data_IF_770078936570
#
_entry.id   IF_770078936570
#
_cell.length_a   1.000
_cell.length_b   1.000
_cell.length_c   1.000
_cell.angle_alpha   90.00
_cell.angle_beta   90.00
_cell.angle_gamma   90.00
#
_symmetry.space_group_name_H-M   'P 1'
#
loop_
_entity.id
_entity.type
_entity.pdbx_description
1 polymer ?
#
# COMPACT_ATOMS: atom_id res chain seq x y z
N UNK A 1 14.88 -28.94 -34.13
CA UNK A 1 15.22 -28.50 -35.32
C UNK A 1 16.27 -27.53 -34.47
N UNK A 2 17.59 -27.39 -35.17
CA UNK A 2 18.94 -26.75 -34.51
C UNK A 2 18.68 -25.53 -35.37
N UNK A 3 19.14 -24.36 -34.88
CA UNK A 3 19.73 -23.31 -35.48
C UNK A 3 21.40 -22.92 -34.85
N UNK A 4 21.78 -23.43 -35.90
CA UNK A 4 23.48 -22.86 -35.47
C UNK A 4 24.35 -21.65 -35.92
N UNK A 5 24.04 -20.49 -34.50
CA UNK A 5 24.92 -19.21 -35.28
C UNK A 5 26.13 -19.15 -34.87
N UNK A 6 26.82 -19.95 -35.50
CA UNK A 6 28.34 -19.89 -35.71
C UNK A 6 28.98 -18.47 -36.00
N UNK A 7 29.36 -17.64 -35.43
CA UNK A 7 29.76 -16.65 -35.27
C UNK A 7 30.93 -16.32 -33.93
N UNK A 8 32.06 -16.73 -35.18
CA UNK A 8 34.02 -16.54 -34.13
C UNK A 8 33.70 -15.17 -34.02
N UNK A 9 33.57 -14.09 -33.03
CA UNK A 9 33.85 -12.64 -33.16
C UNK A 9 35.03 -12.65 -31.73
N UNK A 10 36.33 -12.34 -32.30
CA UNK A 10 37.43 -11.84 -31.75
C UNK A 10 37.81 -11.02 -30.41
N UNK A 11 38.40 -11.56 -29.47
CA UNK A 11 38.72 -10.71 -28.03
C UNK A 11 38.53 -8.91 -28.29
N UNK A 12 37.50 -8.77 -27.95
CA UNK A 12 37.68 -7.04 -27.16
C UNK A 12 37.41 -7.60 -25.64
N UNK A 13 38.24 -6.91 -24.87
CA UNK A 13 37.89 -6.97 -23.37
C UNK A 13 37.55 -5.55 -22.98
N UNK A 14 37.07 -5.51 -21.32
CA UNK A 14 36.71 -4.36 -20.96
C UNK A 14 34.92 -4.27 -21.37
N UNK A 15 34.01 -4.37 -19.77
CA UNK A 15 33.30 -3.57 -19.40
C UNK A 15 32.14 -4.37 -18.37
N UNK A 16 31.70 -4.06 -16.89
CA UNK A 16 30.38 -3.71 -16.71
C UNK A 16 29.67 -5.45 -16.06
N UNK A 17 30.22 -5.73 -15.14
CA UNK A 17 29.16 -6.53 -14.44
C UNK A 17 28.03 -5.81 -13.65
N UNK A 18 27.05 -5.35 -14.15
CA UNK A 18 25.85 -5.42 -13.18
C UNK A 18 25.04 -6.67 -12.98
N UNK A 19 25.33 -7.09 -12.20
CA UNK A 19 23.92 -8.13 -11.55
C UNK A 19 22.86 -7.58 -11.16
N UNK A 20 21.88 -7.59 -12.28
CA UNK A 20 20.64 -6.91 -11.61
C UNK A 20 19.98 -8.14 -10.71
N UNK A 21 20.20 -7.94 -9.19
CA UNK A 21 19.54 -8.21 -8.69
C UNK A 21 17.95 -7.89 -8.59
N UNK A 22 17.22 -9.11 -9.56
CA UNK A 22 15.73 -8.91 -9.53
C UNK A 22 15.17 -8.54 -8.07
N UNK A 23 15.11 -7.74 -7.09
CA UNK A 23 14.23 -6.93 -6.47
C UNK A 23 13.10 -7.84 -6.76
N UNK A 24 12.74 -8.55 -6.18
CA UNK A 24 11.08 -9.17 -5.72
C UNK A 24 10.42 -7.76 -5.36
N UNK A 25 10.11 -7.22 -6.00
CA UNK A 25 9.17 -6.34 -5.85
C UNK A 25 8.16 -6.52 -5.63
N UNK A 26 7.69 -6.22 -4.39
CA UNK A 26 6.13 -6.36 -3.64
C UNK A 26 5.87 -5.43 -4.67
N UNK A 27 4.71 -6.17 -4.94
CA UNK A 27 3.53 -5.29 -5.98
C UNK A 27 2.36 -4.49 -4.91
N UNK A 28 2.58 -4.29 -3.79
CA UNK A 28 1.80 -3.59 -3.00
C UNK A 28 2.14 -2.22 -2.78
N UNK A 29 3.12 -1.39 -3.42
CA UNK A 29 3.69 -0.09 -3.30
C UNK A 29 2.69 0.90 -4.47
N UNK A 30 2.32 0.41 -5.19
CA UNK A 30 1.10 1.27 -6.55
C UNK A 30 -0.16 1.66 -6.08
N UNK A 31 -1.05 0.94 -5.25
CA UNK A 31 -2.42 1.08 -4.57
C UNK A 31 -2.45 1.58 -3.43
N UNK A 32 -1.64 1.34 -2.52
CA UNK A 32 -1.64 1.97 -1.02
C UNK A 32 -1.32 3.44 -2.01
N UNK A 33 0.01 3.64 -2.85
CA UNK A 33 0.29 5.14 -3.28
C UNK A 33 -1.17 6.09 -3.79
N UNK A 34 -2.09 4.80 -4.57
CA UNK A 34 -2.75 5.66 -5.11
C UNK A 34 -4.00 5.56 -4.10
N UNK A 35 -4.51 4.84 -3.50
CA UNK A 35 -5.33 5.63 -2.12
C UNK A 35 -5.09 6.67 -1.35
N UNK A 36 -3.43 6.39 -1.21
CA UNK A 36 -3.02 7.75 -0.33
C UNK A 36 -3.23 9.31 -1.33
N UNK A 37 -2.39 9.06 -2.51
CA UNK A 37 -3.06 10.24 -3.54
C UNK A 37 -4.50 10.90 -3.52
N UNK A 38 -5.28 9.51 -3.82
CA UNK A 38 -7.09 9.66 -4.05
C UNK A 38 -7.34 10.81 -2.60
N UNK A 39 -7.13 10.04 -1.51
CA UNK A 39 -7.16 10.99 -0.04
C UNK A 39 -6.67 12.08 0.29
N UNK A 40 -5.63 12.95 -0.15
CA UNK A 40 -4.41 13.81 0.14
C UNK A 40 -5.39 14.86 0.05
N UNK A 41 -6.67 15.40 -0.47
CA UNK A 41 -6.83 16.40 0.25
C UNK A 41 -8.01 16.39 1.42
N UNK A 42 -7.20 16.71 2.97
CA UNK A 42 -7.89 16.37 3.83
C UNK A 42 -8.60 17.82 5.07
N UNK A 43 -8.68 18.83 3.72
CA UNK A 43 -9.82 20.02 3.87
C UNK A 43 -11.29 19.78 4.62
N UNK A 44 -11.70 19.92 5.39
CA UNK A 44 -12.93 19.95 6.18
C UNK A 44 -13.61 21.41 7.07
N UNK A 45 -14.97 21.46 6.77
CA UNK A 45 -15.53 22.82 7.90
C UNK A 45 -15.86 21.97 8.80
N UNK A 46 -16.33 20.29 9.24
CA UNK A 46 -16.45 19.94 10.47
C UNK A 46 -16.58 18.55 10.77
N UNK A 47 -16.45 17.83 12.06
CA UNK A 47 -15.54 17.01 12.04
C UNK A 47 -16.75 15.51 11.56
N UNK A 48 -17.86 15.64 10.84
CA UNK A 48 -18.39 14.24 10.29
C UNK A 48 -18.18 14.12 9.12
N UNK A 49 -17.11 15.05 8.23
CA UNK A 49 -16.79 14.90 7.21
C UNK A 49 -15.87 14.04 7.32
N UNK A 50 -15.04 13.65 8.61
CA UNK A 50 -13.52 13.59 8.57
C UNK A 50 -14.09 11.65 8.73
N UNK A 51 -13.86 11.15 7.83
CA UNK A 51 -13.91 9.24 8.11
C UNK A 51 -12.64 8.52 8.21
N UNK A 52 -12.50 7.52 8.65
CA UNK A 52 -11.27 6.71 9.14
C UNK A 52 -11.51 5.52 8.02
N UNK A 53 -10.64 4.65 7.48
CA UNK A 53 -11.32 3.59 6.90
C UNK A 53 -9.92 2.48 7.21
N UNK A 54 -9.99 1.04 7.70
CA UNK A 54 -9.03 0.12 7.99
C UNK A 54 -8.81 -0.53 6.59
N UNK A 55 -7.30 -0.06 5.92
CA UNK A 55 -6.78 -1.07 5.06
C UNK A 55 -6.19 -2.27 5.53
N UNK A 56 -6.04 -3.06 4.49
CA UNK A 56 -5.44 -4.02 4.45
C UNK A 56 -5.53 -4.94 5.30
N UNK A 57 -4.53 -6.07 5.51
CA UNK A 57 -4.77 -6.93 6.68
C UNK A 57 -3.05 -7.64 7.17
N UNK A 58 -3.63 -7.65 8.54
CA UNK A 58 -1.92 -8.43 9.47
C UNK A 58 -2.87 -9.63 9.55
N UNK A 59 -1.34 -10.26 8.90
CA UNK A 59 -1.14 -12.06 8.96
C UNK A 59 -1.39 -12.63 10.30
N UNK A 60 -1.18 -12.01 11.14
CA UNK A 60 -1.23 -13.02 12.48
C UNK A 60 -2.10 -11.98 13.24
N UNK A 61 -2.21 -11.18 13.44
CA UNK A 61 -3.41 -10.95 14.67
C UNK A 61 -4.68 -9.93 13.97
N UNK A 62 -4.97 -10.49 12.64
CA UNK A 62 -6.23 -9.89 11.76
C UNK A 62 -6.38 -8.58 11.88
N UNK A 63 -7.30 -8.00 11.03
CA UNK A 63 -7.94 -6.76 11.18
C UNK A 63 -6.64 -5.73 10.11
N UNK A 64 -7.31 -4.33 9.76
CA UNK A 64 -6.22 -3.87 9.08
C UNK A 64 -4.45 -3.76 9.42
N UNK A 65 -4.41 -3.56 8.24
CA UNK A 65 -2.64 -3.24 8.13
C UNK A 65 -2.45 -1.70 9.06
N UNK A 66 -3.10 -1.11 8.57
CA UNK A 66 -3.59 0.70 8.49
C UNK A 66 -4.81 1.35 9.24
N UNK A 67 -4.54 2.50 9.22
CA UNK A 67 -5.53 3.25 9.33
C UNK A 67 -5.55 4.40 8.28
N UNK A 68 -6.88 4.79 7.79
CA UNK A 68 -6.24 5.83 6.69
C UNK A 68 -7.65 7.10 6.58
N UNK A 69 -6.54 8.12 7.35
CA UNK A 69 -7.95 9.11 7.20
C UNK A 69 -8.42 10.02 6.21
N UNK A 70 -9.31 10.25 5.88
CA UNK A 70 -9.76 10.98 4.70
C UNK A 70 -11.39 12.09 5.12
N UNK A 71 -11.43 12.80 4.24
CA UNK A 71 -12.59 13.93 4.15
C UNK A 71 -13.63 13.41 2.83
N UNK A 72 -14.48 13.53 3.04
CA UNK A 72 -16.06 13.31 2.48
C UNK A 72 -16.15 14.91 1.81
N UNK A 73 -15.74 15.68 2.28
CA UNK A 73 -15.76 16.90 1.38
C UNK A 73 -15.21 17.06 -0.19
N UNK A 74 -14.20 15.98 -0.01
CA UNK A 74 -13.38 16.34 -1.28
C UNK A 74 -13.12 14.39 -2.24
N UNK A 75 -13.98 13.95 -1.34
CA UNK A 75 -13.32 12.73 -2.00
C UNK A 75 -14.89 11.67 -1.76
N UNK A 76 -15.28 10.79 -2.89
CA UNK A 76 -16.28 10.06 -2.85
C UNK A 76 -16.01 8.71 -1.87
N UNK A 77 -16.52 8.55 -0.75
CA UNK A 77 -16.86 7.62 0.24
C UNK A 77 -17.01 5.95 -0.36
N UNK A 78 -17.39 6.04 -1.88
CA UNK A 78 -17.44 4.68 -2.13
C UNK A 78 -16.08 4.14 -3.09
N UNK A 79 -15.52 5.27 -3.69
CA UNK A 79 -14.48 4.92 -4.22
C UNK A 79 -13.69 4.90 -2.81
N UNK A 80 -13.46 5.01 -1.86
CA UNK A 80 -12.23 5.31 -0.85
C UNK A 80 -12.20 3.31 -0.42
N UNK A 81 -13.74 3.45 -0.42
CA UNK A 81 -13.60 1.78 0.16
C UNK A 81 -13.55 0.77 -1.09
N UNK A 82 -13.84 0.66 -2.18
CA UNK A 82 -13.47 0.18 -3.39
C UNK A 82 -12.06 0.34 -3.01
N UNK A 83 -11.16 1.16 -3.23
CA UNK A 83 -9.90 1.22 -2.96
C UNK A 83 -9.51 0.08 -1.97
N UNK A 84 -9.58 0.61 -1.02
CA UNK A 84 -9.38 -0.21 0.63
C UNK A 84 -9.65 -1.68 0.40
N UNK A 85 -10.66 -2.45 0.31
CA UNK A 85 -11.32 -3.20 -0.21
C UNK A 85 -10.04 -3.92 -1.44
N UNK A 86 -9.82 -3.49 -2.24
CA UNK A 86 -9.25 -3.83 -3.35
C UNK A 86 -7.48 -4.35 -2.64
N UNK A 87 -6.90 -3.40 -2.26
CA UNK A 87 -5.85 -3.31 -1.19
C UNK A 87 -5.78 -4.35 0.00
N UNK A 88 -6.98 -4.77 0.79
CA UNK A 88 -7.22 -6.00 1.76
C UNK A 88 -6.74 -6.91 0.45
N UNK A 89 -7.76 -7.56 -0.50
CA UNK A 89 -8.05 -8.34 -0.62
C UNK A 89 -6.35 -8.92 -1.50
N UNK A 90 -5.63 -8.17 -1.61
CA UNK A 90 -4.23 -8.24 -1.89
C UNK A 90 -3.63 -8.62 -1.06
N UNK A 91 -3.56 -7.57 -0.05
CA UNK A 91 -2.43 -8.16 1.30
C UNK A 91 -3.19 -9.50 1.83
N UNK A 92 -4.19 -9.77 1.53
CA UNK A 92 -4.53 -11.34 2.06
C UNK A 92 -4.15 -12.25 1.30
N UNK A 93 -4.03 -11.73 -0.42
CA UNK A 93 -3.45 -13.01 -1.32
C UNK A 93 -2.19 -13.67 -0.80
N UNK A 94 -1.90 -12.02 -0.83
CA UNK A 94 0.12 -12.26 -0.22
C UNK A 94 0.17 -13.04 1.20
N UNK A 95 -0.28 -13.13 2.03
CA UNK A 95 -0.55 -13.43 3.47
C UNK A 95 -0.72 -15.01 3.37
N UNK A 96 -1.65 -14.87 2.18
CA UNK A 96 -1.84 -16.89 2.49
C UNK A 96 -0.40 -17.46 1.21
N UNK A 97 0.14 -16.22 0.86
CA UNK A 97 1.51 -17.21 -0.03
C UNK A 97 2.45 -17.20 0.82
N UNK A 98 2.41 -16.56 2.08
CA UNK A 98 3.75 -16.70 2.75
C UNK A 98 3.94 -16.88 4.60
N UNK A 99 5.02 -17.45 4.49
CA UNK A 99 5.06 -18.45 5.89
C UNK A 99 4.67 -16.74 6.83
N UNK A 100 3.93 -17.39 7.86
CA UNK A 100 3.15 -16.46 8.82
C UNK A 100 4.10 -15.64 9.67
N UNK A 101 4.14 -14.13 10.03
CA UNK A 101 5.43 -13.23 10.76
C UNK A 101 4.71 -14.02 12.12
N UNK A 102 5.95 -14.09 13.10
CA UNK A 102 6.14 -14.32 14.72
C UNK A 102 5.74 -13.65 14.92
N UNK A 103 5.87 -12.12 14.66
CA UNK A 103 5.79 -10.78 15.22
C UNK A 103 4.12 -10.15 15.04
N UNK A 104 3.25 -10.03 15.98
CA UNK A 104 2.23 -9.41 15.58
C UNK A 104 2.49 -7.40 15.88
N UNK A 105 3.26 -7.09 15.02
CA UNK A 105 2.68 -5.66 14.94
C UNK A 105 1.59 -5.14 14.93
N UNK A 106 0.99 -4.33 16.55
CA UNK A 106 -0.21 -3.95 16.99
C UNK A 106 -0.70 -2.55 16.32
N UNK A 107 -1.65 -2.62 15.44
CA UNK A 107 -2.32 -1.33 14.78
C UNK A 107 -3.57 -1.35 15.71
N UNK A 108 -3.96 0.21 16.02
CA UNK A 108 -4.97 0.55 16.95
C UNK A 108 -5.78 1.25 16.18
N UNK A 109 -7.38 1.40 16.45
CA UNK A 109 -8.49 1.93 15.75
C UNK A 109 -8.11 3.28 16.21
N UNK A 110 -7.95 4.40 15.40
CA UNK A 110 -8.08 6.40 15.61
C UNK A 110 -9.19 6.79 14.93
N UNK A 111 -10.18 7.80 15.63
CA UNK A 111 -10.84 8.53 14.91
C UNK A 111 -10.22 10.03 14.24
N UNK A 112 -10.97 10.51 13.37
CA UNK A 112 -10.58 11.62 13.03
C UNK A 112 -11.36 12.92 13.68
N UNK A 113 -11.08 13.95 13.47
CA UNK A 113 -11.81 15.37 13.54
C UNK A 113 -11.68 16.29 12.77
N UNK A 114 -12.36 17.54 13.06
CA UNK A 114 -11.39 18.66 11.56
C UNK A 114 -10.62 19.92 12.68
N UNK A 115 -9.46 19.65 12.61
CA UNK A 115 -9.18 20.47 13.48
C UNK A 115 -7.89 21.50 12.33
N UNK A 116 -8.28 22.79 12.34
CA UNK A 116 -7.56 23.75 11.95
C UNK A 116 -8.30 23.65 10.27
N UNK A 117 -9.47 22.96 10.08
CA UNK A 117 -9.61 22.81 8.43
C UNK A 117 -9.19 21.85 8.28
N UNK A 118 -8.45 20.73 8.84
CA UNK A 118 -8.12 19.52 8.06
C UNK A 118 -8.57 18.60 9.18
N UNK A 119 -8.29 17.21 8.76
CA UNK A 119 -9.03 15.80 9.16
C UNK A 119 -7.60 15.48 9.62
N UNK A 120 -7.68 15.57 10.69
CA UNK A 120 -6.50 14.91 11.55
C UNK A 120 -6.88 13.57 12.34
N UNK A 121 -6.11 12.24 12.47
CA UNK A 121 -5.98 11.42 13.56
C UNK A 121 -5.85 11.56 15.21
N UNK A 122 -6.95 11.11 15.98
CA UNK A 122 -6.84 11.48 16.92
C UNK A 122 -6.52 10.06 17.82
N UNK A 123 -6.07 9.72 18.45
CA UNK A 123 -5.80 8.05 19.38
C UNK A 123 -6.59 8.35 20.20
N UNK A 124 -7.20 7.33 20.49
CA UNK A 124 -7.57 6.94 21.84
C UNK A 124 -6.93 6.66 23.13
N UNK A 125 -6.83 7.36 24.23
CA UNK A 125 -5.83 6.76 25.49
C UNK A 125 -7.18 5.86 26.33
#
# INVERSE_FOLDING_TARGET
MKYQCLTLFLLTGLLGGCSATQTTQSASNGDDFALAEFVADKGCDASFQCKVIGVGERQTCGGPSQYVVYSVRNVDESQVEQMAVAITQKERAINQQTPPSEVCKQVLPIQALCINSQCQAITLK
#
